data_IF_968733718809
#
_entry.id   IF_968733718809
#
_cell.length_a   1.000
_cell.length_b   1.000
_cell.length_c   1.000
_cell.angle_alpha   90.00
_cell.angle_beta   90.00
_cell.angle_gamma   90.00
#
_symmetry.space_group_name_H-M   'P 1'
#
loop_
_entity.id
_entity.type
_entity.pdbx_description
1 polymer ?
#
# COMPACT_ATOMS: atom_id res chain seq x y z
N UNK A 1 -11.39 -3.98 -26.60
CA UNK A 1 -9.95 -3.93 -27.67
C UNK A 1 -9.36 -5.28 -26.73
N UNK A 2 -8.86 -6.14 -27.09
CA UNK A 2 -8.12 -6.87 -26.31
C UNK A 2 -6.79 -5.81 -26.19
N UNK A 3 -6.53 -6.32 -24.98
CA UNK A 3 -4.88 -5.81 -24.29
C UNK A 3 -3.52 -6.62 -25.21
N UNK A 4 -2.98 -6.05 -25.59
CA UNK A 4 -1.92 -6.58 -26.16
C UNK A 4 -1.07 -7.54 -24.62
N UNK A 5 -0.89 -8.86 -24.88
CA UNK A 5 0.03 -9.64 -23.92
C UNK A 5 1.76 -8.86 -24.37
N UNK A 6 2.27 -8.52 -23.31
CA UNK A 6 3.98 -8.46 -23.75
C UNK A 6 4.56 -9.74 -24.42
N UNK A 7 5.53 -9.26 -25.37
CA UNK A 7 6.31 -10.15 -25.87
C UNK A 7 6.31 -11.25 -24.87
N UNK A 8 6.95 -12.38 -25.39
CA UNK A 8 7.45 -13.45 -24.85
C UNK A 8 8.83 -13.43 -24.88
N UNK A 9 9.44 -12.86 -23.62
CA UNK A 9 11.20 -12.60 -23.04
C UNK A 9 11.16 -11.47 -22.90
N UNK A 10 10.44 -10.83 -22.02
CA UNK A 10 10.53 -9.92 -20.97
C UNK A 10 10.74 -10.38 -19.77
N UNK A 11 11.72 -10.02 -18.90
CA UNK A 11 12.14 -10.96 -17.25
C UNK A 11 10.83 -10.27 -16.67
N UNK A 12 10.48 -10.96 -15.83
CA UNK A 12 9.74 -10.34 -14.60
C UNK A 12 10.06 -9.02 -13.98
N UNK A 13 11.69 -9.07 -13.44
CA UNK A 13 11.94 -7.66 -13.46
C UNK A 13 11.47 -6.17 -13.96
N UNK A 14 11.77 -6.51 -15.40
CA UNK A 14 11.87 -5.75 -16.60
C UNK A 14 10.33 -5.23 -16.05
N UNK A 15 9.30 -5.86 -16.38
CA UNK A 15 8.11 -5.83 -16.14
C UNK A 15 7.39 -4.97 -14.71
N UNK A 16 8.35 -5.43 -13.68
CA UNK A 16 7.83 -4.62 -12.53
C UNK A 16 8.27 -3.40 -12.60
N UNK A 17 9.78 -3.17 -13.24
CA UNK A 17 10.16 -1.54 -13.32
C UNK A 17 8.97 -0.60 -14.01
N UNK A 18 8.98 -1.33 -15.25
CA UNK A 18 7.90 -0.83 -16.19
C UNK A 18 6.53 -0.24 -15.39
N UNK A 19 6.00 -0.68 -14.27
CA UNK A 19 4.78 -0.73 -13.74
C UNK A 19 4.99 0.42 -12.47
N UNK A 20 6.15 0.20 -11.87
CA UNK A 20 6.99 1.09 -10.67
C UNK A 20 7.17 2.94 -11.87
N UNK A 21 7.40 2.89 -13.38
CA UNK A 21 7.34 3.94 -13.93
C UNK A 21 6.29 4.20 -14.10
N UNK A 22 5.22 3.90 -14.30
CA UNK A 22 4.01 3.98 -14.94
C UNK A 22 3.36 4.50 -13.14
N UNK A 23 3.32 4.00 -12.15
CA UNK A 23 3.16 4.44 -10.47
C UNK A 23 3.11 5.57 -10.64
N UNK A 24 4.68 6.15 -10.76
CA UNK A 24 5.19 7.57 -10.98
C UNK A 24 4.81 9.02 -11.32
N UNK A 25 4.31 8.11 -13.12
CA UNK A 25 3.06 9.24 -14.28
C UNK A 25 1.83 9.12 -13.65
N UNK A 26 1.32 8.16 -12.82
CA UNK A 26 -0.11 8.03 -12.40
C UNK A 26 -0.94 7.39 -13.78
N UNK A 27 0.04 6.83 -14.32
CA UNK A 27 -1.14 6.13 -15.76
C UNK A 27 -1.04 4.63 -15.66
N UNK A 28 -2.33 5.12 -14.62
CA UNK A 28 -3.79 4.19 -14.01
C UNK A 28 -3.99 2.46 -15.63
N UNK A 29 -4.02 3.54 -16.52
CA UNK A 29 -4.01 2.43 -18.21
C UNK A 29 -2.94 1.88 -18.25
N UNK A 30 -1.85 2.33 -18.36
CA UNK A 30 -0.22 1.55 -18.43
C UNK A 30 -0.26 0.32 -17.20
N UNK A 31 -0.59 0.37 -15.95
CA UNK A 31 -0.80 -0.15 -14.66
C UNK A 31 -1.84 -1.98 -15.25
N UNK A 32 -3.00 -0.94 -15.81
CA UNK A 32 -3.92 -2.11 -16.30
C UNK A 32 -3.59 -2.72 -17.20
N UNK A 33 -2.37 -2.32 -18.11
CA UNK A 33 -1.74 -3.28 -19.10
C UNK A 33 -0.95 -4.10 -18.78
N UNK A 34 -0.18 -4.41 -17.28
CA UNK A 34 0.79 -5.03 -16.53
C UNK A 34 0.19 -5.85 -15.60
N UNK A 35 -1.56 -5.77 -15.38
CA UNK A 35 -1.92 -6.79 -14.07
C UNK A 35 -2.58 -7.74 -14.73
N UNK A 36 -2.76 -9.10 -14.76
CA UNK A 36 -3.66 -9.89 -15.34
C UNK A 36 -5.37 -9.64 -14.80
N UNK A 37 -5.91 -10.19 -15.57
CA UNK A 37 -7.14 -10.02 -15.30
C UNK A 37 -8.14 -10.48 -13.93
N UNK A 38 -7.62 -11.58 -13.50
CA UNK A 38 -7.91 -11.87 -12.13
C UNK A 38 -6.72 -11.47 -11.33
N UNK A 39 -6.03 -11.12 -11.19
CA UNK A 39 -4.85 -9.99 -10.34
C UNK A 39 -5.94 -10.10 -9.09
N UNK A 40 -4.64 -10.38 -8.07
CA UNK A 40 -5.09 -10.13 -6.76
C UNK A 40 -3.77 -9.27 -5.90
N UNK A 41 -4.34 -8.13 -5.27
CA UNK A 41 -3.35 -7.29 -4.61
C UNK A 41 -3.81 -6.97 -3.42
N UNK A 42 -2.90 -7.62 -2.43
CA UNK A 42 -3.07 -7.38 -0.89
C UNK A 42 -2.72 -6.24 -0.26
N UNK A 43 -2.78 -5.23 -0.04
CA UNK A 43 -2.53 -4.31 0.98
C UNK A 43 -2.61 -4.71 2.44
N UNK A 44 -2.08 -4.39 3.58
CA UNK A 44 -2.64 -4.62 5.22
C UNK A 44 -3.88 -3.96 5.41
N UNK A 45 -4.96 -3.56 4.72
CA UNK A 45 -6.02 -2.88 4.94
C UNK A 45 -6.87 -2.95 4.41
N UNK A 46 -6.97 -4.08 2.75
CA UNK A 46 -7.44 -4.47 2.03
C UNK A 46 -7.35 -5.10 1.20
N UNK A 47 -8.22 -6.32 0.46
CA UNK A 47 -7.59 -7.26 -0.64
C UNK A 47 -8.57 -6.92 -1.85
N UNK A 48 -7.98 -6.73 -3.04
CA UNK A 48 -8.85 -6.13 -3.80
C UNK A 48 -8.51 -7.43 -4.92
N UNK A 49 -9.27 -7.56 -5.92
CA UNK A 49 -9.54 -8.57 -6.97
C UNK A 49 -9.88 -8.29 -8.16
N UNK A 50 -9.25 -8.31 -9.47
CA UNK A 50 -9.48 -7.88 -10.61
C UNK A 50 -8.80 -6.55 -10.67
N UNK A 51 -8.70 -6.20 -12.05
CA UNK A 51 -8.27 -5.27 -12.61
C UNK A 51 -8.90 -3.73 -12.18
N UNK A 52 -10.44 -4.17 -12.52
CA UNK A 52 -11.14 -2.74 -11.92
C UNK A 52 -11.25 -2.49 -10.68
N UNK A 53 -11.05 -3.42 -9.33
CA UNK A 53 -10.71 -2.84 -8.00
C UNK A 53 -9.67 -2.46 -8.04
N UNK A 54 -8.40 -2.74 -8.19
CA UNK A 54 -7.02 -2.51 -8.33
C UNK A 54 -6.77 -1.15 -8.81
N UNK A 55 -7.30 -0.57 -10.46
CA UNK A 55 -7.24 0.56 -10.36
C UNK A 55 -7.94 1.72 -10.19
N UNK A 56 -9.02 1.21 -9.77
CA UNK A 56 -9.57 2.26 -8.70
C UNK A 56 -9.19 2.75 -7.24
N UNK A 57 -8.46 1.40 -6.68
CA UNK A 57 -7.78 2.02 -5.60
C UNK A 57 -6.87 3.01 -6.01
N UNK A 58 -5.98 2.73 -7.11
CA UNK A 58 -4.63 3.54 -7.56
C UNK A 58 -4.90 5.11 -8.01
N UNK A 59 -6.22 4.87 -8.72
CA UNK A 59 -6.92 6.29 -8.75
C UNK A 59 -7.75 7.25 -7.32
N UNK A 60 -7.81 6.57 -6.87
CA UNK A 60 -8.43 7.38 -5.58
C UNK A 60 -6.80 7.52 -4.31
N UNK A 61 -5.89 6.77 -4.79
CA UNK A 61 -4.56 7.15 -4.02
C UNK A 61 -3.81 8.45 -4.81
N UNK A 62 -4.18 8.38 -6.03
CA UNK A 62 -3.33 9.26 -6.54
C UNK A 62 -4.19 10.80 -7.18
N UNK A 63 -5.31 10.68 -6.59
CA UNK A 63 -6.34 11.74 -6.43
C UNK A 63 -6.04 12.54 -4.90
N UNK A 64 -5.50 11.93 -3.98
CA UNK A 64 -5.36 11.72 -2.28
C UNK A 64 -4.09 12.25 -2.22
N UNK A 65 -3.12 11.59 -3.13
CA UNK A 65 -1.56 12.22 -2.81
C UNK A 65 -0.96 12.80 -4.20
N UNK A 66 -1.36 13.87 -4.89
CA UNK A 66 -1.02 14.20 -6.28
C UNK A 66 0.18 14.07 -6.75
N UNK A 67 1.07 14.63 -5.61
CA UNK A 67 2.58 14.44 -5.59
C UNK A 67 3.60 13.01 -5.49
N UNK A 68 2.66 12.51 -5.54
CA UNK A 68 3.00 10.59 -5.08
C UNK A 68 4.18 10.39 -5.96
N UNK A 69 5.09 9.70 -5.51
CA UNK A 69 6.49 9.51 -5.99
C UNK A 69 7.04 7.67 -5.21
N UNK A 70 7.21 6.86 -6.05
CA UNK A 70 7.84 5.43 -5.28
C UNK A 70 9.31 5.03 -6.35
N UNK A 71 10.25 4.99 -4.99
CA UNK A 71 11.37 4.91 -5.95
C UNK A 71 11.76 3.21 -5.01
N UNK A 72 12.04 2.23 -6.44
CA UNK A 72 12.83 1.34 -5.93
C UNK A 72 13.78 1.06 -5.57
N UNK A 73 14.21 0.93 -4.49
CA UNK A 73 15.42 0.52 -3.29
C UNK A 73 16.17 -0.80 -3.93
N UNK A 74 15.58 -1.57 -3.84
CA UNK A 74 15.80 -3.60 -3.95
C UNK A 74 14.99 -4.11 -4.87
N UNK A 75 15.56 -4.66 -5.77
CA UNK A 75 14.75 -5.73 -6.82
C UNK A 75 15.43 -6.95 -6.97
N UNK A 76 14.65 -8.08 -6.49
CA UNK A 76 15.12 -9.23 -6.50
C UNK A 76 14.09 -10.49 -7.12
N UNK A 77 14.37 -10.91 -8.14
CA UNK A 77 13.80 -11.88 -9.01
C UNK A 77 14.22 -13.04 -9.02
N UNK A 78 13.27 -14.33 -9.14
CA UNK A 78 13.45 -15.51 -9.05
C UNK A 78 12.47 -15.93 -9.80
N UNK A 79 12.60 -16.25 -11.37
CA UNK A 79 11.49 -17.10 -12.04
C UNK A 79 10.54 -16.25 -12.03
N UNK A 80 9.22 -16.69 -11.59
CA UNK A 80 8.10 -15.72 -11.81
C UNK A 80 7.74 -14.89 -10.45
N UNK A 81 8.69 -15.32 -9.39
CA UNK A 81 8.48 -14.29 -8.43
C UNK A 81 9.70 -12.87 -8.29
N UNK A 82 8.82 -11.45 -8.02
CA UNK A 82 9.60 -10.34 -7.47
C UNK A 82 9.96 -10.07 -6.61
N UNK A 83 10.21 -9.41 -5.50
CA UNK A 83 10.01 -9.39 -4.42
C UNK A 83 10.96 -7.23 -4.83
N UNK A 84 10.22 -6.15 -4.19
CA UNK A 84 10.59 -5.07 -4.22
C UNK A 84 10.60 -4.70 -3.45
N UNK A 85 11.90 -3.69 -3.06
CA UNK A 85 12.05 -2.88 -1.71
C UNK A 85 11.93 -1.58 -2.29
N UNK A 86 10.91 -0.41 -1.90
CA UNK A 86 11.09 0.40 -2.11
C UNK A 86 10.34 1.71 -1.30
N UNK A 87 10.77 2.88 -1.33
CA UNK A 87 10.20 3.96 -0.79
C UNK A 87 9.25 4.79 -1.38
N UNK A 88 8.35 5.37 -0.68
CA UNK A 88 7.30 6.24 -1.13
C UNK A 88 6.81 7.57 -0.44
N UNK A 89 7.21 8.53 -1.05
CA UNK A 89 6.69 9.62 -0.72
C UNK A 89 5.88 10.63 -1.45
N UNK A 90 5.33 11.41 -0.55
CA UNK A 90 4.05 12.56 -1.22
C UNK A 90 3.48 13.35 -0.07
N UNK A 91 2.40 14.04 -0.70
CA UNK A 91 1.93 14.82 0.45
C UNK A 91 0.24 14.81 0.56
N UNK A 92 -0.55 14.06 1.44
CA UNK A 92 -2.12 14.14 1.79
C UNK A 92 -2.83 15.33 1.06
N UNK A 93 -2.71 15.63 0.16
CA UNK A 93 -3.10 17.43 0.27
C UNK A 93 -4.63 17.17 -1.12
N UNK A 94 -4.66 16.43 -2.32
CA UNK A 94 -5.88 16.20 -2.66
C UNK A 94 -7.58 15.63 -1.88
N UNK A 95 -7.83 14.39 -2.34
CA UNK A 95 -9.26 14.02 -2.15
C UNK A 95 -8.89 13.22 -0.98
N UNK A 96 -10.19 12.75 -0.21
CA UNK A 96 -10.19 11.99 1.25
C UNK A 96 -9.63 10.59 0.69
N UNK A 97 -8.81 9.79 0.99
CA UNK A 97 -8.37 8.63 1.16
C UNK A 97 -8.80 7.86 1.89
N UNK A 98 -9.81 6.74 1.94
CA UNK A 98 -9.55 5.57 3.02
C UNK A 98 -11.05 6.29 4.08
N UNK A 99 -11.88 7.76 3.73
CA UNK A 99 -12.56 8.38 4.67
C UNK A 99 -11.67 9.22 5.27
N UNK A 100 -10.43 9.07 4.90
CA UNK A 100 -10.07 10.07 6.01
C UNK A 100 -9.67 11.55 5.58
N UNK A 101 -10.08 12.77 5.56
CA UNK A 101 -9.71 13.86 5.42
C UNK A 101 -8.11 14.33 4.91
N UNK A 102 -8.29 15.06 3.64
CA UNK A 102 -6.59 15.36 3.37
C UNK A 102 -6.08 16.43 4.16
N UNK A 103 -4.88 15.96 4.77
CA UNK A 103 -4.07 16.38 6.10
C UNK A 103 -3.33 17.54 5.70
N UNK A 104 -2.49 18.07 4.91
CA UNK A 104 -1.72 18.41 4.07
C UNK A 104 -0.42 17.86 4.53
N UNK A 105 -0.23 17.07 5.32
CA UNK A 105 1.44 16.59 5.60
C UNK A 105 2.19 15.70 4.83
N UNK A 106 3.12 15.67 4.93
CA UNK A 106 4.46 14.74 4.13
C UNK A 106 3.89 13.64 4.20
N UNK A 107 4.03 12.48 3.57
CA UNK A 107 4.01 11.10 3.73
C UNK A 107 5.90 10.37 3.57
N UNK A 108 6.02 9.56 3.76
CA UNK A 108 7.52 9.07 4.01
C UNK A 108 7.24 7.39 4.37
N UNK A 109 7.30 5.93 3.33
CA UNK A 109 7.03 5.48 3.77
C UNK A 109 8.16 4.16 2.70
N UNK A 110 8.33 3.28 3.68
CA UNK A 110 9.42 2.39 3.14
C UNK A 110 8.49 0.86 3.42
N UNK A 111 8.08 0.00 2.27
CA UNK A 111 7.33 -1.09 2.19
C UNK A 111 8.46 -2.05 1.12
N UNK A 112 7.47 -3.02 0.92
CA UNK A 112 8.01 -3.70 0.47
C UNK A 112 7.07 -4.70 -0.16
N UNK A 113 6.63 -5.36 -1.85
CA UNK A 113 6.36 -5.95 -2.66
C UNK A 113 6.95 -7.32 -3.09
N UNK A 114 5.41 -8.31 -2.53
CA UNK A 114 5.59 -9.72 -3.38
C UNK A 114 5.20 -9.71 -4.64
N UNK A 115 5.70 -9.93 -5.27
CA UNK A 115 4.69 -10.00 -6.76
C UNK A 115 5.26 -11.35 -7.32
N UNK A 116 3.58 -12.06 -8.02
CA UNK A 116 3.95 -13.02 -8.64
C UNK A 116 3.45 -12.64 -10.11
N UNK A 117 4.33 -13.10 -11.06
CA UNK A 117 4.43 -12.41 -12.79
C UNK A 117 4.03 -14.07 -13.41
N UNK A 118 2.56 -14.28 -14.13
CA UNK A 118 2.79 -15.07 -14.91
C UNK A 118 2.16 -14.82 -16.38
N UNK A 119 2.41 -15.79 -17.08
CA UNK A 119 2.33 -15.49 -18.42
C UNK A 119 2.65 -13.55 -18.97
N UNK A 120 3.74 -12.94 -18.60
CA UNK A 120 4.04 -11.66 -18.63
C UNK A 120 3.44 -10.73 -17.97
N UNK A 121 2.39 -11.11 -17.04
CA UNK A 121 1.55 -10.39 -16.55
C UNK A 121 1.52 -10.80 -14.90
N UNK A 122 1.22 -9.01 -13.88
CA UNK A 122 0.98 -8.99 -12.68
C UNK A 122 -0.01 -10.52 -12.23
N UNK A 123 0.21 -11.71 -11.63
CA UNK A 123 -1.04 -12.29 -10.75
C UNK A 123 -1.42 -12.03 -10.07
N UNK A 124 -0.18 -12.01 -8.83
CA UNK A 124 -0.82 -10.93 -7.30
C UNK A 124 0.28 -10.27 -7.19
N UNK A 125 -0.01 -9.36 -6.24
CA UNK A 125 0.95 -8.86 -5.20
C UNK A 125 0.66 -8.67 -3.43
N UNK A 126 1.75 -8.72 -2.93
CA UNK A 126 1.36 -8.82 -1.30
C UNK A 126 2.34 -7.90 -1.40
N UNK A 127 2.06 -6.68 -0.77
CA UNK A 127 2.16 -5.65 -0.20
C UNK A 127 2.38 -5.74 1.25
N UNK A 128 3.43 -5.31 1.86
CA UNK A 128 3.89 -4.72 3.51
C UNK A 128 4.78 -3.42 3.31
N UNK A 129 3.86 -2.62 4.74
CA UNK A 129 4.05 -1.58 5.28
C UNK A 129 3.92 -0.58 6.37
N UNK A 130 4.48 -0.07 6.79
CA UNK A 130 3.87 0.47 8.45
C UNK A 130 2.63 1.28 8.00
N UNK A 131 1.47 0.65 8.82
CA UNK A 131 0.56 1.76 8.58
C UNK A 131 0.40 2.67 9.97
N UNK A 132 0.81 1.86 10.64
CA UNK A 132 0.91 2.67 12.39
C UNK A 132 1.91 3.55 11.53
N UNK A 133 3.13 3.91 11.34
CA UNK A 133 3.53 4.96 10.81
C UNK A 133 3.03 6.21 9.46
N UNK A 134 2.84 4.92 9.16
CA UNK A 134 1.26 5.99 7.84
C UNK A 134 0.28 6.62 8.61
N UNK A 135 -0.46 6.17 9.47
CA UNK A 135 -1.39 7.18 10.28
C UNK A 135 -1.05 8.19 11.25
N UNK A 136 0.28 7.79 11.97
CA UNK A 136 1.03 9.15 12.48
C UNK A 136 1.55 9.98 11.61
N UNK A 137 2.31 9.84 10.42
CA UNK A 137 2.91 11.05 9.76
C UNK A 137 1.26 12.12 9.11
N UNK A 138 0.12 11.33 8.97
CA UNK A 138 -0.93 11.77 8.13
C UNK A 138 -1.57 13.06 9.36
N UNK A 139 -0.94 12.53 10.62
CA UNK A 139 -1.84 12.93 12.23
C UNK A 139 -3.50 12.32 12.36
N UNK A 140 -3.68 11.05 12.03
CA UNK A 140 -4.16 9.96 12.04
C UNK A 140 -4.28 9.47 13.60
N UNK A 141 -3.04 9.03 13.98
CA UNK A 141 -2.55 8.81 15.30
C UNK A 141 -1.51 9.90 15.93
N UNK A 142 -1.98 10.07 17.20
CA UNK A 142 -0.30 10.89 17.65
C UNK A 142 0.87 10.33 17.49
N UNK A 143 2.01 11.20 17.53
CA UNK A 143 3.76 10.81 17.04
C UNK A 143 4.07 9.73 18.47
N UNK A 144 4.32 8.83 17.75
CA UNK A 144 5.49 8.23 18.83
C UNK A 144 6.08 8.69 19.97
N UNK A 145 5.47 8.44 21.43
CA UNK A 145 6.27 8.54 22.97
C UNK A 145 5.78 10.23 22.73
N UNK A 146 4.72 10.91 21.95
CA UNK A 146 4.16 12.00 22.38
C UNK A 146 3.37 11.76 22.87
N UNK A 147 2.66 13.40 23.84
CA UNK A 147 1.83 13.46 24.86
C UNK A 147 0.59 13.13 24.80
N UNK A 148 0.10 12.86 23.65
CA UNK A 148 -0.99 12.25 22.84
C UNK A 148 -0.60 10.53 22.81
N UNK A 149 0.27 10.04 22.69
CA UNK A 149 0.07 8.22 22.48
C UNK A 149 0.67 8.07 23.94
N UNK A 150 1.47 8.81 24.81
CA UNK A 150 1.61 8.14 26.15
C UNK A 150 0.00 8.34 27.10
N UNK A 151 -0.95 9.10 26.71
CA UNK A 151 -1.94 9.65 27.08
C UNK A 151 -3.31 8.30 26.74
N UNK A 152 -2.96 8.02 25.50
CA UNK A 152 -3.80 6.94 24.62
C UNK A 152 -3.40 5.42 25.36
N UNK A 153 -1.96 5.02 25.46
CA UNK A 153 -1.70 4.01 26.10
C UNK A 153 -1.75 4.14 27.33
N UNK A 154 -2.29 5.20 28.11
CA UNK A 154 -2.82 5.02 29.74
C UNK A 154 -4.36 5.28 29.77
N UNK A 155 -4.71 5.17 29.00
CA UNK A 155 -5.87 4.89 28.99
C UNK A 155 -6.71 3.67 28.79
N UNK A 156 -5.62 3.13 27.64
CA UNK A 156 -5.83 1.58 27.23
C UNK A 156 -5.74 0.81 28.35
N UNK A 157 -4.59 0.59 29.19
CA UNK A 157 -4.29 0.27 30.17
C UNK A 157 -4.79 0.28 31.25
N UNK A 158 -5.59 1.34 31.73
CA UNK A 158 -6.31 1.77 32.53
C UNK A 158 -7.96 0.68 32.35
N UNK A 159 -8.24 0.99 31.12
CA UNK A 159 -9.39 -0.14 30.59
C UNK A 159 -9.29 -1.38 31.07
N UNK A 160 -7.51 -1.98 30.29
CA UNK A 160 -7.97 -3.46 30.65
C UNK A 160 -7.28 -3.75 31.96
N UNK A 161 -7.12 -3.19 32.88
CA UNK A 161 -6.93 -3.28 33.93
C UNK A 161 -8.33 -3.72 35.03
N UNK A 162 -8.92 -2.44 34.46
CA UNK A 162 -10.92 -2.55 34.83
C UNK A 162 -11.39 -4.10 34.70
N UNK A 163 -11.08 -4.25 33.17
CA UNK A 163 -11.69 -5.52 32.88
C UNK A 163 -11.31 -6.59 33.03
N UNK A 164 -10.05 -7.11 33.59
CA UNK A 164 -9.57 -7.94 34.55
C UNK A 164 -10.32 -8.07 35.45
N UNK A 165 -10.51 -7.25 36.13
CA UNK A 165 -11.10 -7.56 38.55
C UNK A 165 -12.41 -7.60 37.26
N UNK A 166 -13.06 -7.25 36.62
CA UNK A 166 -14.55 -7.77 36.19
C UNK A 166 -14.52 -9.11 36.35
N UNK A 167 -13.99 -9.41 35.08
CA UNK A 167 -13.70 -11.24 34.84
C UNK A 167 -13.20 -12.18 35.90
N UNK A 168 -12.31 -11.66 36.67
CA UNK A 168 -12.05 -12.11 38.64
C UNK A 168 -13.11 -12.47 38.98
N UNK A 169 -14.59 -11.43 39.14
CA UNK A 169 -15.34 -11.09 40.33
C UNK A 169 -16.48 -11.79 39.53
N UNK A 170 -16.37 -12.56 38.57
CA UNK A 170 -17.55 -13.62 37.93
C UNK A 170 -16.66 -14.81 37.15
N UNK A 171 -16.18 -15.39 38.26
CA UNK A 171 -15.02 -16.44 38.98
C UNK A 171 -15.66 -16.92 39.90
#
# INVERSE_FOLDING_TARGET
MPVASPPAGVSAGVLIRSAFAALNEQDVQALRGSWSESIVERFPEVTLHGRDEVAGYFETLFAAVPDFHIEIKALVEQGEEVFVRWRLTGTHSGTPFQGIAPSGRSLASDGVDHLVVRDGMVASNFVVYDQMQFARQIGLLPGDGSAGDRAAKAAFNTRMRLLARLRERRR
#
